data_IF_304539950370
#
_entry.id   IF_304539950370
#
_cell.length_a   1.000
_cell.length_b   1.000
_cell.length_c   1.000
_cell.angle_alpha   90.00
_cell.angle_beta   90.00
_cell.angle_gamma   90.00
#
_symmetry.space_group_name_H-M   'P 1'
#
loop_
_entity.id
_entity.type
_entity.pdbx_description
1 polymer ?
#
# COMPACT_ATOMS: atom_id res chain seq x y z
N UNK A 1 -3.18 -2.84 6.52
CA UNK A 1 -4.62 -2.49 6.70
C UNK A 1 -4.57 -1.70 5.92
N UNK A 2 -5.79 -1.08 5.34
CA UNK A 2 -6.05 0.23 4.21
C UNK A 2 -6.94 1.09 5.26
N UNK A 3 -6.37 2.37 5.66
CA UNK A 3 -7.02 2.98 6.16
C UNK A 3 -6.99 4.37 5.76
N UNK A 4 -8.91 5.27 5.54
CA UNK A 4 -8.64 6.48 5.14
C UNK A 4 -8.55 7.59 6.07
N UNK A 5 -8.01 8.39 5.96
CA UNK A 5 -8.10 9.77 7.26
C UNK A 5 -7.90 10.60 6.51
N UNK A 6 -8.46 11.90 7.03
CA UNK A 6 -8.68 13.18 6.79
C UNK A 6 -8.01 14.26 7.82
N UNK A 7 -7.43 15.10 7.39
CA UNK A 7 -6.48 15.91 8.20
C UNK A 7 -7.41 17.07 7.98
N UNK A 8 -8.19 17.81 9.38
CA UNK A 8 -9.04 19.42 9.35
C UNK A 8 -8.09 20.22 10.35
N UNK A 9 -7.12 21.19 10.24
CA UNK A 9 -6.92 22.25 11.16
C UNK A 9 -6.46 21.37 11.95
N UNK A 10 -5.27 20.72 11.56
CA UNK A 10 -4.44 20.01 12.63
C UNK A 10 -4.77 18.65 13.01
N UNK A 11 -6.28 18.45 12.97
CA UNK A 11 -7.28 16.97 13.59
C UNK A 11 -7.31 16.03 12.78
N UNK A 12 -6.71 14.62 12.90
CA UNK A 12 -6.65 13.34 11.82
C UNK A 12 -8.18 13.16 12.69
N UNK A 13 -8.75 12.85 11.16
CA UNK A 13 -10.14 11.62 11.14
C UNK A 13 -10.04 10.86 10.47
N UNK A 14 -10.32 9.73 11.32
CA UNK A 14 -10.50 8.21 10.59
C UNK A 14 -11.83 8.24 9.66
N UNK A 15 -11.82 7.70 8.65
CA UNK A 15 -13.14 7.99 7.80
C UNK A 15 -13.50 6.57 7.50
N UNK A 16 -12.16 5.29 7.42
CA UNK A 16 -12.42 4.28 7.13
C UNK A 16 -11.41 3.34 7.46
N UNK A 17 -11.98 2.50 8.07
CA UNK A 17 -10.70 1.01 8.04
C UNK A 17 -11.23 -0.25 7.37
N UNK A 18 -10.47 -0.71 6.33
CA UNK A 18 -10.58 -1.82 5.37
C UNK A 18 -9.67 -2.56 5.53
N UNK A 19 -10.10 -3.71 6.30
CA UNK A 19 -8.78 -5.17 6.16
C UNK A 19 -8.34 -5.65 5.22
N UNK A 20 -8.13 -5.35 4.25
CA UNK A 20 -7.70 -5.87 3.05
C UNK A 20 -6.58 -4.45 2.56
N UNK A 21 -6.36 -5.01 1.14
CA UNK A 21 -5.40 -4.21 0.74
C UNK A 21 -6.29 -2.95 -0.22
N UNK A 22 -5.66 -1.87 0.33
CA UNK A 22 -6.51 -0.35 -0.49
C UNK A 22 -6.15 -0.52 -2.20
N UNK A 23 -6.86 0.50 -2.99
CA UNK A 23 -6.82 0.69 -4.52
C UNK A 23 -5.05 1.61 -4.58
N UNK A 24 -4.60 2.21 -3.43
CA UNK A 24 -3.49 2.75 -3.35
C UNK A 24 -2.26 1.86 -3.27
N UNK A 25 -2.41 0.65 -2.96
CA UNK A 25 -1.23 -0.17 -2.42
C UNK A 25 -0.45 -0.74 -3.42
N UNK A 26 -0.60 -0.47 -5.17
CA UNK A 26 0.49 -0.32 -5.81
C UNK A 26 1.51 0.98 -5.57
N UNK A 27 1.08 2.15 -5.52
CA UNK A 27 1.86 3.21 -4.50
C UNK A 27 2.99 2.93 -3.95
N UNK A 28 2.55 2.13 -2.72
CA UNK A 28 3.39 1.54 -1.66
C UNK A 28 4.34 0.61 -2.00
N UNK A 29 4.31 -0.30 -2.78
CA UNK A 29 4.85 -1.19 -3.46
C UNK A 29 6.38 -0.73 -3.79
N UNK A 30 5.49 0.16 -5.35
CA UNK A 30 6.43 1.16 -6.17
C UNK A 30 7.27 1.91 -5.12
N UNK A 31 7.09 2.07 -4.18
CA UNK A 31 7.37 2.85 -3.07
C UNK A 31 8.72 2.22 -2.20
N UNK A 32 8.68 0.72 -2.48
CA UNK A 32 9.80 0.11 -1.77
C UNK A 32 8.76 -0.55 -0.72
N UNK A 33 7.46 -0.34 -0.18
CA UNK A 33 6.88 -1.04 0.31
C UNK A 33 6.17 -2.20 0.36
N UNK A 34 6.98 -3.77 0.12
CA UNK A 34 6.44 -4.53 -0.44
C UNK A 34 5.90 -5.58 0.56
N UNK A 35 4.51 -5.31 0.52
CA UNK A 35 3.98 -6.09 1.68
C UNK A 35 3.67 -7.59 1.55
N UNK A 36 3.85 -7.92 0.08
CA UNK A 36 4.08 -9.44 -0.48
C UNK A 36 4.95 -10.23 0.18
N UNK A 37 6.21 -9.74 -0.13
CA UNK A 37 7.14 -10.11 0.58
C UNK A 37 7.02 -10.66 2.03
N UNK A 38 6.65 -9.25 3.54
CA UNK A 38 5.64 -9.28 4.30
C UNK A 38 5.08 -10.15 4.55
N UNK A 39 3.79 -11.00 3.96
CA UNK A 39 3.16 -11.50 4.28
C UNK A 39 3.50 -12.86 3.62
N UNK A 40 4.54 -13.54 2.63
CA UNK A 40 5.23 -14.29 2.01
C UNK A 40 6.25 -14.99 3.64
N UNK A 41 6.74 -14.19 4.13
CA UNK A 41 7.35 -14.41 5.15
C UNK A 41 6.89 -14.82 6.21
N UNK A 42 5.47 -14.42 6.86
CA UNK A 42 4.73 -14.59 7.93
C UNK A 42 4.25 -16.10 7.67
N UNK A 43 4.13 -16.60 6.36
CA UNK A 43 3.24 -17.70 6.02
C UNK A 43 4.23 -18.91 6.18
N UNK A 44 5.99 -18.38 6.02
CA UNK A 44 7.23 -19.27 6.10
C UNK A 44 7.51 -18.68 7.52
N UNK A 45 6.64 -18.25 8.55
CA UNK A 45 6.61 -18.36 10.15
C UNK A 45 8.09 -17.31 10.29
N UNK A 46 8.77 -16.95 9.36
CA UNK A 46 9.61 -15.86 9.39
C UNK A 46 9.27 -14.65 10.23
N UNK A 47 9.50 -13.79 11.26
CA UNK A 47 9.00 -12.44 11.41
C UNK A 47 10.13 -11.64 10.87
N UNK A 48 9.41 -10.58 10.32
CA UNK A 48 9.53 -9.29 9.94
C UNK A 48 10.47 -7.95 10.46
N UNK A 49 11.11 -7.60 10.28
CA UNK A 49 12.00 -6.02 10.59
C UNK A 49 10.73 -5.15 10.65
N UNK A 50 10.81 -4.02 11.38
CA UNK A 50 9.71 -3.09 11.65
C UNK A 50 11.08 -2.12 11.04
N UNK A 51 10.21 -1.24 9.58
CA UNK A 51 10.58 -0.24 9.25
C UNK A 51 9.81 1.07 8.19
N UNK A 52 8.91 1.44 9.55
CA UNK A 52 8.25 2.41 9.17
C UNK A 52 8.70 3.63 9.23
N UNK A 53 8.27 4.46 7.91
CA UNK A 53 9.08 5.59 7.44
C UNK A 53 9.95 4.98 6.61
N UNK A 54 10.61 3.97 6.32
CA UNK A 54 11.74 3.56 5.27
C UNK A 54 11.33 3.67 3.80
N UNK A 55 10.50 5.01 3.86
CA UNK A 55 10.23 5.08 2.14
C UNK A 55 10.67 6.25 1.61
N UNK A 56 10.97 6.76 0.13
CA UNK A 56 11.48 8.05 -0.21
C UNK A 56 9.97 8.63 -0.46
N UNK A 57 10.17 10.21 0.21
CA UNK A 57 8.93 11.11 0.16
C UNK A 57 9.32 12.14 -1.75
N UNK A 58 8.01 12.36 -2.14
CA UNK A 58 8.10 13.15 -3.27
C UNK A 58 7.91 12.17 -4.59
N UNK A 59 7.47 10.82 -4.68
CA UNK A 59 6.93 10.10 -5.28
C UNK A 59 5.47 10.11 -5.31
N UNK A 60 4.93 10.23 -7.06
CA UNK A 60 3.73 10.14 -7.39
C UNK A 60 3.18 9.29 -8.06
N UNK A 61 2.12 8.51 -7.93
CA UNK A 61 1.27 7.70 -8.33
C UNK A 61 0.90 8.44 -9.47
N UNK A 62 0.42 8.01 -11.06
CA UNK A 62 -0.88 7.96 -11.67
C UNK A 62 -1.26 6.63 -12.35
N UNK A 63 -2.48 6.46 -12.19
CA UNK A 63 -3.17 5.13 -13.30
C UNK A 63 -3.51 5.18 -14.50
N UNK A 64 -3.18 5.02 -15.39
CA UNK A 64 -3.84 4.92 -16.80
C UNK A 64 -4.42 3.47 -16.90
N UNK A 65 -5.15 3.50 -18.23
CA UNK A 65 -6.00 2.41 -18.38
C UNK A 65 -4.94 1.37 -19.32
N UNK A 66 -5.38 -0.10 -19.14
CA UNK A 66 -4.49 -0.54 -20.18
C UNK A 66 -5.75 -1.34 -21.06
N UNK A 67 -5.45 -1.52 -22.16
CA UNK A 67 -6.16 -2.48 -23.14
C UNK A 67 -5.24 -3.92 -23.54
N UNK A 68 -6.27 -5.38 -23.03
CA UNK A 68 -5.39 -6.35 -23.32
C UNK A 68 -6.22 -7.31 -24.37
N UNK A 69 -5.96 -7.45 -25.66
CA UNK A 69 -6.35 -8.06 -26.60
C UNK A 69 -5.85 -9.68 -26.64
N UNK A 70 -6.88 -10.87 -26.32
CA UNK A 70 -6.59 -12.05 -26.16
C UNK A 70 -7.05 -13.13 -27.61
N UNK A 71 -6.06 -13.32 -28.01
CA UNK A 71 -6.97 -14.39 -28.73
C UNK A 71 -7.17 -15.78 -28.17
N UNK A 72 -7.67 -16.42 -28.06
CA UNK A 72 -8.22 -17.98 -27.66
C UNK A 72 -7.31 -18.60 -28.91
#
# INVERSE_FOLDING_TARGET
IDIDIFEINGEYYISEVNPRFGGGYPHAYESGCDHMKLILNNLQGIVNEKTIGAYEEGIYMMKYNEVKIVKM
#
